data_IF_922068619097
#
_entry.id   IF_922068619097
#
_cell.length_a   1.000
_cell.length_b   1.000
_cell.length_c   1.000
_cell.angle_alpha   90.00
_cell.angle_beta   90.00
_cell.angle_gamma   90.00
#
_symmetry.space_group_name_H-M   'P 1'
#
loop_
_entity.id
_entity.type
_entity.pdbx_description
1 polymer ?
#
# COMPACT_ATOMS: atom_id res chain seq x y z
N UNK A 1 -18.36 -4.46 -11.59
CA UNK A 1 -19.04 -2.85 -11.49
C UNK A 1 -19.92 -2.65 -10.48
N UNK A 2 -19.18 -1.63 -9.31
CA UNK A 2 -19.95 -1.41 -7.94
C UNK A 2 -21.77 -0.81 -7.93
N UNK A 3 -22.32 -1.76 -7.85
CA UNK A 3 -23.79 -0.93 -8.17
C UNK A 3 -24.44 0.35 -6.60
N UNK A 4 -25.53 0.74 -7.23
CA UNK A 4 -25.71 1.39 -6.34
C UNK A 4 -26.66 1.07 -4.85
N UNK A 5 -26.86 -0.31 -5.26
CA UNK A 5 -27.12 -0.92 -3.63
C UNK A 5 -25.81 -0.89 -2.59
N UNK A 6 -24.73 -1.30 -4.04
CA UNK A 6 -23.63 -1.75 -2.78
C UNK A 6 -22.79 -0.27 -2.63
N UNK A 7 -23.08 0.27 -3.20
CA UNK A 7 -22.40 2.01 -2.59
C UNK A 7 -23.52 2.50 -1.59
N UNK A 8 -24.88 2.15 -1.11
CA UNK A 8 -25.55 2.26 -0.30
C UNK A 8 -25.40 1.70 0.85
N UNK A 9 -24.91 0.49 1.12
CA UNK A 9 -24.55 -0.58 1.59
C UNK A 9 -23.01 -0.24 2.54
N UNK A 10 -22.55 0.50 1.27
CA UNK A 10 -20.77 0.89 1.94
C UNK A 10 -21.45 1.89 3.21
N UNK A 11 -21.45 3.10 2.35
CA UNK A 11 -22.59 4.34 2.88
C UNK A 11 -23.03 4.30 4.62
N UNK A 12 -23.51 3.27 4.68
CA UNK A 12 -24.65 2.90 5.46
C UNK A 12 -23.67 2.23 7.01
N UNK A 13 -22.26 1.83 6.25
CA UNK A 13 -21.27 1.25 7.50
C UNK A 13 -20.24 2.75 7.95
N UNK A 14 -20.51 3.64 6.88
CA UNK A 14 -19.68 5.17 7.69
C UNK A 14 -19.68 4.92 9.26
N UNK A 15 -20.77 5.06 9.93
CA UNK A 15 -20.48 5.47 11.80
C UNK A 15 -19.61 4.59 12.19
N UNK A 16 -19.37 3.12 11.78
CA UNK A 16 -19.07 1.86 12.09
C UNK A 16 -17.21 2.03 12.25
N UNK A 17 -17.21 2.36 11.01
CA UNK A 17 -15.82 2.83 10.24
C UNK A 17 -15.06 3.86 11.26
N UNK A 18 -16.35 5.22 11.56
CA UNK A 18 -15.95 6.28 12.58
C UNK A 18 -15.40 5.89 13.96
N UNK A 19 -16.51 4.84 14.44
CA UNK A 19 -16.36 4.56 15.72
C UNK A 19 -15.42 3.34 15.92
N UNK A 20 -15.07 2.59 14.86
CA UNK A 20 -14.36 1.20 15.61
C UNK A 20 -13.15 0.87 14.16
N UNK A 21 -13.08 1.78 13.26
CA UNK A 21 -12.08 1.70 12.21
C UNK A 21 -10.45 1.13 12.40
N UNK A 22 -10.04 2.03 13.35
CA UNK A 22 -8.66 1.54 14.17
C UNK A 22 -8.55 -0.06 14.82
N UNK A 23 -9.72 -0.16 15.70
CA UNK A 23 -9.89 -1.47 15.94
C UNK A 23 -9.83 -2.80 14.54
N UNK A 24 -10.66 -2.53 13.38
CA UNK A 24 -10.90 -3.26 12.55
C UNK A 24 -9.15 -3.48 11.90
N UNK A 25 -8.66 -2.61 11.69
CA UNK A 25 -7.67 -2.45 10.94
C UNK A 25 -6.49 -3.10 11.63
N UNK A 26 -6.21 -2.92 13.05
CA UNK A 26 -5.30 -3.60 13.84
C UNK A 26 -5.89 -5.38 13.66
N UNK A 27 -6.92 -5.66 13.60
CA UNK A 27 -6.95 -7.05 13.94
C UNK A 27 -6.66 -7.50 12.61
N UNK A 28 -7.31 -6.78 11.59
CA UNK A 28 -7.09 -6.79 10.36
C UNK A 28 -5.21 -7.06 9.91
N UNK A 29 -4.38 -6.23 10.13
CA UNK A 29 -2.97 -6.24 10.00
C UNK A 29 -2.46 -7.51 11.54
N UNK A 30 -3.10 -7.87 12.07
CA UNK A 30 -2.30 -8.45 13.28
C UNK A 30 -2.28 -9.81 12.38
N UNK A 31 -3.71 -10.56 12.39
CA UNK A 31 -3.96 -11.47 11.25
C UNK A 31 -3.27 -11.82 9.93
N UNK A 32 -3.08 -10.87 8.86
CA UNK A 32 -2.70 -10.71 7.87
C UNK A 32 -0.95 -10.94 7.77
N UNK A 33 -0.40 -10.33 8.99
CA UNK A 33 1.20 -10.92 8.70
C UNK A 33 1.60 -11.61 9.74
N UNK A 34 0.59 -12.83 10.10
CA UNK A 34 1.22 -13.77 11.10
C UNK A 34 0.68 -15.05 9.82
N UNK A 35 -0.05 -14.33 8.84
CA UNK A 35 -0.68 -15.66 8.17
C UNK A 35 0.29 -15.60 6.67
N UNK A 36 0.28 -14.42 6.28
CA UNK A 36 0.84 -14.25 5.29
C UNK A 36 2.27 -13.77 5.56
N UNK A 37 3.84 -13.96 6.04
CA UNK A 37 5.05 -13.80 6.13
C UNK A 37 5.65 -13.09 4.72
N UNK A 38 5.17 -13.71 3.87
CA UNK A 38 5.67 -13.48 2.74
C UNK A 38 5.52 -11.50 2.42
N UNK A 39 4.33 -11.09 2.82
CA UNK A 39 3.77 -9.23 2.36
C UNK A 39 4.48 -8.91 3.91
N UNK A 40 5.28 -9.00 5.02
CA UNK A 40 5.81 -8.55 5.48
C UNK A 40 6.69 -7.55 5.18
N UNK A 41 7.83 -7.62 4.26
CA UNK A 41 9.01 -7.20 3.61
C UNK A 41 7.86 -5.71 3.20
N UNK A 42 6.76 -5.66 3.09
CA UNK A 42 5.73 -4.26 2.85
C UNK A 42 5.54 -3.28 3.68
N UNK A 43 5.48 -3.91 5.13
CA UNK A 43 5.29 -3.41 6.02
C UNK A 43 6.02 -2.82 7.00
N UNK A 44 6.38 -1.27 7.46
CA UNK A 44 7.34 -0.89 8.43
C UNK A 44 7.40 -1.23 10.02
N UNK A 45 7.51 -2.36 10.31
CA UNK A 45 7.41 -2.54 12.07
C UNK A 45 7.06 -1.93 13.02
N UNK A 46 7.39 -0.37 12.82
CA UNK A 46 7.59 0.50 13.89
C UNK A 46 6.40 1.03 13.57
N UNK A 47 5.89 1.50 12.48
CA UNK A 47 4.62 2.07 12.32
C UNK A 47 3.23 1.16 12.34
N UNK A 48 3.69 -0.30 12.43
CA UNK A 48 2.51 -1.34 13.30
C UNK A 48 2.93 -1.24 14.78
N UNK A 49 3.86 -0.84 15.00
CA UNK A 49 3.41 -1.01 16.89
C UNK A 49 3.33 0.27 17.07
N UNK A 50 3.06 1.31 16.68
CA UNK A 50 3.00 2.61 17.10
C UNK A 50 1.59 2.72 16.83
N UNK A 51 0.94 2.06 16.15
CA UNK A 51 -0.52 2.04 15.64
C UNK A 51 -0.52 3.21 14.22
N UNK A 52 0.46 3.35 13.78
CA UNK A 52 0.30 4.70 12.51
C UNK A 52 0.06 4.33 11.30
N UNK A 53 0.42 2.55 10.87
CA UNK A 53 -0.50 2.57 9.95
C UNK A 53 -1.63 1.72 9.76
N UNK A 54 -2.00 1.02 10.67
CA UNK A 54 -3.63 0.69 11.10
C UNK A 54 -4.20 1.98 11.13
N UNK A 55 -4.29 2.96 12.10
CA UNK A 55 -4.77 4.11 11.35
C UNK A 55 -4.87 5.25 9.98
N UNK A 56 -3.88 5.35 9.64
CA UNK A 56 -3.93 5.71 7.77
C UNK A 56 -4.89 4.69 7.43
N UNK A 57 -4.74 3.28 7.26
CA UNK A 57 -5.79 2.46 6.58
C UNK A 57 -7.14 2.93 7.05
N UNK A 58 -7.66 3.07 8.12
CA UNK A 58 -8.90 3.06 8.46
C UNK A 58 -9.09 4.44 8.13
N UNK A 59 -8.43 5.68 7.92
CA UNK A 59 -8.80 6.84 7.49
C UNK A 59 -9.12 6.64 6.25
N UNK A 60 -7.94 5.58 5.14
CA UNK A 60 -7.97 5.71 3.60
C UNK A 60 -9.57 4.90 3.60
N UNK A 61 -10.04 4.09 4.43
CA UNK A 61 -11.49 3.00 4.18
C UNK A 61 -12.19 4.30 4.67
N UNK A 62 -12.52 4.48 5.65
CA UNK A 62 -13.32 5.54 5.68
C UNK A 62 -13.68 7.23 4.75
N UNK A 63 -11.98 6.98 4.44
CA UNK A 63 -12.61 7.97 2.98
C UNK A 63 -13.09 7.60 1.86
N UNK A 64 -12.92 6.33 1.30
CA UNK A 64 -13.05 5.90 0.38
C UNK A 64 -14.83 5.55 0.61
N UNK A 65 -15.21 5.19 1.74
CA UNK A 65 -16.69 4.75 1.84
C UNK A 65 -17.60 6.36 1.79
N UNK A 66 -17.10 7.62 2.18
CA UNK A 66 -17.57 8.64 2.28
C UNK A 66 -17.48 9.29 0.66
N UNK A 67 -16.35 9.24 0.02
CA UNK A 67 -16.65 9.53 -1.42
C UNK A 67 -16.89 8.37 -2.25
N UNK A 68 -17.19 7.49 -1.94
CA UNK A 68 -17.55 6.30 -3.17
C UNK A 68 -18.48 6.51 -4.06
N UNK A 69 -19.66 7.80 -4.20
CA UNK A 69 -20.10 8.02 -5.14
C UNK A 69 -19.21 9.60 -5.64
N UNK A 70 -17.86 9.62 -5.68
CA UNK A 70 -17.21 10.94 -5.93
C UNK A 70 -15.60 10.82 -5.87
N UNK A 71 -15.43 9.28 -6.83
CA UNK A 71 -13.94 8.82 -6.58
C UNK A 71 -12.54 9.68 -6.51
N UNK A 72 -13.23 10.86 -8.09
CA UNK A 72 -12.50 11.88 -8.23
C UNK A 72 -11.89 12.97 -7.01
N UNK A 73 -12.61 13.24 -6.14
CA UNK A 73 -12.47 13.91 -4.91
C UNK A 73 -11.32 13.03 -4.07
N UNK A 74 -10.81 12.07 -3.88
CA UNK A 74 -10.08 10.99 -3.49
C UNK A 74 -8.43 11.22 -4.17
N UNK A 75 -8.49 11.80 -5.04
CA UNK A 75 -7.23 11.98 -5.82
C UNK A 75 -6.19 12.23 -5.75
N UNK A 76 -5.97 13.12 -4.53
CA UNK A 76 -4.92 13.63 -3.49
C UNK A 76 -4.67 12.25 -2.72
N UNK A 77 -4.90 12.02 -2.00
CA UNK A 77 -5.30 10.52 -1.55
C UNK A 77 -4.94 9.03 -2.07
N UNK A 78 -5.43 9.21 -3.04
CA UNK A 78 -5.16 8.28 -4.15
C UNK A 78 -3.65 8.18 -4.75
N UNK A 79 -2.71 9.57 -5.23
CA UNK A 79 -1.83 9.49 -5.63
C UNK A 79 -0.44 9.51 -4.00
N UNK A 80 -0.92 9.31 -3.30
CA UNK A 80 -0.04 9.44 -2.10
C UNK A 80 -0.20 7.79 -1.68
N UNK A 81 -1.32 7.17 -2.15
CA UNK A 81 -1.09 5.84 -1.62
C UNK A 81 -0.08 4.92 -2.62
N UNK A 82 -0.22 5.72 -4.24
CA UNK A 82 0.09 5.04 -5.22
C UNK A 82 1.66 5.26 -5.23
N UNK A 83 2.45 6.22 -4.96
CA UNK A 83 4.16 6.69 -4.53
C UNK A 83 4.01 5.78 -3.39
N UNK A 84 3.28 5.39 -2.71
CA UNK A 84 4.11 4.62 -1.26
C UNK A 84 3.84 3.03 -1.69
N UNK A 85 3.29 3.01 -2.81
CA UNK A 85 2.97 1.42 -2.80
C UNK A 85 4.09 1.46 -3.75
N UNK A 86 4.48 2.35 -4.63
CA UNK A 86 5.76 2.11 -6.04
C UNK A 86 6.71 1.97 -5.15
N UNK A 87 6.93 2.66 -4.06
CA UNK A 87 8.20 2.82 -3.31
C UNK A 87 8.84 1.46 -2.73
N UNK A 88 7.36 0.86 -2.50
CA UNK A 88 7.65 -0.74 -1.97
C UNK A 88 7.51 -1.77 -2.88
N UNK A 89 7.67 -1.39 -4.19
CA UNK A 89 7.11 -2.54 -4.69
C UNK A 89 5.82 -3.51 -4.71
N UNK A 90 5.07 -2.81 -4.73
CA UNK A 90 3.69 -3.47 -4.41
C UNK A 90 3.64 -3.73 -5.89
N UNK A 91 2.63 -5.06 -5.70
CA UNK A 91 2.41 -5.92 -6.99
C UNK A 91 1.22 -6.40 -6.77
N UNK A 92 0.43 -6.52 -8.03
CA UNK A 92 -1.01 -7.07 -8.26
C UNK A 92 -1.31 -7.94 -7.16
N UNK A 93 -0.29 -9.05 -7.51
CA UNK A 93 -0.64 -10.49 -6.44
C UNK A 93 -0.85 -10.15 -5.32
N UNK A 94 -0.61 -9.00 -4.83
CA UNK A 94 -0.70 -8.98 -3.04
C UNK A 94 -2.08 -8.47 -2.90
N UNK A 95 -2.65 -7.87 -3.71
CA UNK A 95 -4.40 -7.14 -3.74
C UNK A 95 -5.14 -8.57 -3.56
N UNK A 96 -5.43 -8.95 -3.55
CA UNK A 96 -6.67 -10.07 -3.14
C UNK A 96 -5.77 -11.06 -1.75
N UNK A 97 -4.89 -11.01 -1.24
CA UNK A 97 -4.23 -10.79 -0.11
C UNK A 97 -4.86 -10.05 0.77
N UNK A 98 -4.77 -8.92 0.89
CA UNK A 98 -5.22 -7.79 1.50
C UNK A 98 -7.03 -7.92 1.32
N UNK A 99 -7.23 -8.10 0.63
CA UNK A 99 -8.93 -8.08 0.50
C UNK A 99 -9.40 -8.89 1.37
N UNK A 100 -8.82 -10.05 0.67
CA UNK A 100 -9.41 -11.89 1.50
C UNK A 100 -9.51 -11.32 3.20
N UNK A 101 -8.04 -10.91 3.80
CA UNK A 101 -7.95 -9.91 5.12
C UNK A 101 -8.82 -9.28 5.94
N UNK A 102 -9.31 -8.25 4.77
CA UNK A 102 -10.16 -7.23 5.49
C UNK A 102 -11.17 -7.52 5.32
N UNK A 103 -11.82 -8.45 4.60
CA UNK A 103 -13.30 -8.79 4.40
C UNK A 103 -13.49 -9.64 5.86
N UNK A 104 -12.59 -10.68 5.79
CA UNK A 104 -12.55 -11.26 6.91
C UNK A 104 -12.45 -10.71 8.42
N UNK A 105 -11.79 -9.26 8.59
CA UNK A 105 -11.94 -8.65 9.67
C UNK A 105 -13.10 -7.74 9.93
N UNK A 106 -13.54 -7.68 8.56
CA UNK A 106 -15.22 -7.01 8.61
C UNK A 106 -15.75 -7.65 9.48
N UNK A 107 -15.84 -9.30 9.00
CA UNK A 107 -17.07 -10.38 9.19
C UNK A 107 -16.62 -10.42 11.06
N UNK A 108 -15.42 -10.97 11.39
CA UNK A 108 -14.69 -11.09 12.68
C UNK A 108 -15.35 -10.18 13.63
N UNK A 109 -14.66 -8.60 13.71
CA UNK A 109 -14.92 -7.00 14.18
C UNK A 109 -16.16 -7.21 14.39
N UNK A 110 -17.09 -6.81 13.57
CA UNK A 110 -18.68 -6.12 13.41
C UNK A 110 -19.52 -7.39 13.74
N UNK A 111 -18.68 -8.69 13.99
CA UNK A 111 -20.32 -9.77 14.09
C UNK A 111 -21.14 -10.08 12.81
N UNK A 112 -21.50 -11.19 13.14
CA UNK A 112 -22.74 -11.59 12.06
C UNK A 112 -23.84 -10.61 11.75
N UNK A 113 -24.66 -10.18 12.68
CA UNK A 113 -25.51 -9.34 12.85
C UNK A 113 -25.33 -8.03 11.79
N UNK A 114 -24.22 -7.83 11.76
CA UNK A 114 -23.82 -6.75 10.90
C UNK A 114 -23.24 -6.55 9.79
N UNK A 115 -22.33 -7.32 9.90
CA UNK A 115 -21.57 -8.18 8.82
C UNK A 115 -22.08 -9.33 7.97
N UNK A 116 -23.16 -8.76 7.71
CA UNK A 116 -24.22 -9.97 7.25
C UNK A 116 -23.61 -10.34 5.34
N UNK A 117 -23.95 -10.99 4.86
CA UNK A 117 -23.39 -11.77 3.47
C UNK A 117 -23.04 -10.53 1.85
N UNK A 118 -24.27 -9.57 2.68
CA UNK A 118 -24.99 -8.44 1.63
C UNK A 118 -23.78 -7.25 2.04
N UNK A 119 -23.37 -7.01 3.22
CA UNK A 119 -22.64 -5.97 3.58
C UNK A 119 -20.70 -6.33 3.47
N UNK A 120 -20.61 -8.05 3.45
CA UNK A 120 -19.54 -8.27 2.39
C UNK A 120 -19.33 -8.79 1.37
N UNK A 121 -20.36 -8.70 0.73
CA UNK A 121 -20.62 -8.87 -0.64
C UNK A 121 -19.78 -7.17 -1.15
N UNK A 122 -20.87 -6.01 -0.59
CA UNK A 122 -20.99 -5.06 -1.23
C UNK A 122 -19.05 -4.51 -1.07
N UNK A 123 -18.76 -4.77 0.43
CA UNK A 123 -17.37 -4.39 0.69
C UNK A 123 -16.18 -5.07 -0.31
N UNK A 124 -16.43 -6.18 -0.71
CA UNK A 124 -15.62 -6.86 -2.02
C UNK A 124 -15.75 -6.73 -3.19
N UNK A 125 -16.82 -6.03 -3.63
CA UNK A 125 -17.13 -5.17 -4.89
C UNK A 125 -16.71 -3.79 -4.99
N UNK A 126 -16.72 -3.25 -3.30
CA UNK A 126 -15.90 -1.80 -3.12
C UNK A 126 -14.33 -1.79 -2.88
N UNK A 127 -14.16 -2.87 -2.37
CA UNK A 127 -12.46 -3.15 -2.33
C UNK A 127 -11.80 -3.46 -3.88
N UNK A 128 -12.60 -4.26 -5.04
CA UNK A 128 -12.22 -4.80 -5.62
C UNK A 128 -11.83 -3.61 -6.63
N UNK A 129 -12.94 -2.32 -6.85
CA UNK A 129 -12.84 -1.38 -7.73
C UNK A 129 -11.64 -0.37 -7.18
N UNK A 130 -11.33 -0.01 -5.51
CA UNK A 130 -10.30 0.25 -5.65
C UNK A 130 -8.98 -0.21 -5.99
N UNK A 131 -8.91 -1.62 -5.73
CA UNK A 131 -7.96 -2.28 -6.59
C UNK A 131 -7.91 -2.53 -7.73
N UNK A 132 -8.28 -2.26 -8.48
CA UNK A 132 -8.22 -2.20 -10.24
C UNK A 132 -8.01 -0.71 -10.07
N UNK A 133 -8.46 0.25 -10.00
CA UNK A 133 -7.53 1.97 -9.80
C UNK A 133 -6.66 2.19 -9.08
N UNK A 134 -5.97 1.61 -8.09
CA UNK A 134 -5.11 1.79 -8.01
C UNK A 134 -3.51 0.62 -8.53
N UNK A 135 -3.66 -0.16 -8.90
CA UNK A 135 -3.15 -1.31 -9.72
C UNK A 135 -2.93 -0.71 -10.91
N UNK A 136 -4.09 -0.03 -11.80
CA UNK A 136 -3.79 0.78 -12.91
C UNK A 136 -2.81 1.79 -12.67
N UNK A 137 -3.17 2.57 -11.73
CA UNK A 137 -1.89 4.15 -11.36
C UNK A 137 -0.47 3.44 -11.05
N UNK A 138 -1.07 2.68 -10.21
CA UNK A 138 1.24 1.95 -9.80
C UNK A 138 2.07 1.59 -11.16
N UNK A 139 0.68 0.70 -11.89
CA UNK A 139 1.23 0.59 -13.46
C UNK A 139 2.04 1.39 -14.59
N UNK A 140 1.28 2.40 -14.30
CA UNK A 140 1.48 3.76 -15.39
C UNK A 140 2.66 4.84 -14.92
N UNK A 141 2.79 4.17 -13.32
CA UNK A 141 3.97 5.26 -12.78
C UNK A 141 5.24 4.15 -13.23
N UNK A 142 4.71 2.84 -12.81
CA UNK A 142 6.19 2.04 -13.38
C UNK A 142 6.88 1.65 -14.74
N UNK A 143 5.53 1.75 -15.69
CA UNK A 143 6.39 2.02 -17.10
C UNK A 143 6.70 3.03 -17.21
N UNK A 144 6.14 4.57 -16.73
CA UNK A 144 7.08 5.85 -16.83
C UNK A 144 7.92 5.54 -16.43
N UNK A 145 8.63 4.97 -15.22
CA UNK A 145 9.93 4.78 -14.51
C UNK A 145 10.78 4.18 -15.91
N UNK A 146 9.94 3.40 -16.25
CA UNK A 146 11.07 1.99 -17.02
C UNK A 146 11.60 2.07 -17.97
N UNK A 147 10.59 3.42 -18.74
CA UNK A 147 10.73 4.03 -20.24
C UNK A 147 11.32 5.49 -20.07
N UNK A 148 11.78 5.48 -18.81
CA UNK A 148 12.99 6.78 -18.90
C UNK A 148 14.28 6.49 -19.33
N UNK A 149 15.31 7.20 -19.81
CA UNK A 149 16.98 6.65 -19.90
C UNK A 149 17.72 6.33 -18.88
N UNK A 150 17.99 5.58 -18.89
CA UNK A 150 18.75 4.51 -17.52
C UNK A 150 17.73 3.78 -16.37
N UNK A 151 16.10 4.20 -16.83
CA UNK A 151 15.31 3.36 -16.16
C UNK A 151 15.03 2.13 -15.84
N UNK A 152 14.06 1.94 -15.07
CA UNK A 152 14.30 0.01 -14.59
C UNK A 152 12.62 -0.14 -14.11
N UNK A 153 12.43 -1.18 -13.78
CA UNK A 153 11.80 -1.82 -13.14
C UNK A 153 11.55 -3.03 -12.80
N UNK A 154 10.95 -2.71 -10.69
CA UNK A 154 11.10 -3.93 -10.22
C UNK A 154 12.71 -3.17 -9.69
N UNK A 155 13.15 -4.27 -8.63
CA UNK A 155 15.04 -4.49 -8.10
C UNK A 155 15.72 -4.27 -9.59
N UNK A 156 16.77 -3.37 -9.03
CA UNK A 156 18.23 -3.38 -10.35
C UNK A 156 19.25 -3.69 -9.03
N UNK A 157 20.41 -4.67 -9.52
CA UNK A 157 21.68 -4.45 -8.60
C UNK A 157 22.52 -3.24 -9.11
N UNK A 158 23.26 -2.85 -7.87
CA UNK A 158 24.01 -1.82 -7.52
C UNK A 158 25.06 -2.46 -7.11
N UNK A 159 26.34 -1.38 -6.97
CA UNK A 159 27.48 -2.22 -6.29
C UNK A 159 27.84 -0.73 -5.59
N UNK A 160 28.53 -0.93 -4.35
CA UNK A 160 29.19 0.25 -3.53
C UNK A 160 30.36 0.60 -4.52
N UNK A 161 30.88 1.91 -5.22
CA UNK A 161 31.76 2.04 -6.08
C UNK A 161 32.82 2.63 -5.24
N UNK A 162 32.22 3.76 -4.22
CA UNK A 162 32.64 4.47 -3.07
C UNK A 162 32.25 4.80 -1.81
N UNK A 163 32.98 4.79 -0.68
CA UNK A 163 31.95 5.32 0.50
C UNK A 163 32.85 6.08 1.50
N UNK A 164 32.20 7.27 1.78
CA UNK A 164 32.90 8.68 1.94
C UNK A 164 32.33 8.87 3.40
N UNK A 165 32.86 8.85 4.69
CA UNK A 165 32.54 9.41 5.84
C UNK A 165 32.84 10.73 5.72
N UNK A 166 31.03 10.89 6.20
CA UNK A 166 30.91 12.78 6.24
C UNK A 166 31.35 13.59 7.82
N UNK A 167 30.88 12.61 8.37
CA UNK A 167 30.54 12.78 10.25
C UNK A 167 30.98 11.08 10.37
N UNK A 168 30.75 11.65 11.85
CA UNK A 168 30.92 10.27 12.99
C UNK A 168 30.02 9.39 13.08
N UNK A 169 28.83 9.70 12.27
CA UNK A 169 27.38 8.75 12.36
C UNK A 169 27.12 8.90 11.02
N UNK A 170 27.65 9.86 9.68
CA UNK A 170 26.79 10.15 8.20
C UNK A 170 28.26 9.22 7.12
N UNK A 171 27.82 8.83 6.71
CA UNK A 171 28.47 8.08 5.72
C UNK A 171 27.47 8.02 4.28
N UNK A 172 28.28 8.43 2.87
CA UNK A 172 28.28 8.93 1.25
C UNK A 172 28.38 7.54 1.02
N UNK A 173 27.45 7.03 0.22
CA UNK A 173 27.52 5.57 -0.58
C UNK A 173 27.24 6.25 -1.92
N UNK A 174 28.47 5.99 -2.93
CA UNK A 174 28.18 5.76 -4.09
C UNK A 174 27.86 4.25 -5.28
N UNK A 175 27.08 4.66 -5.38
CA UNK A 175 26.14 3.43 -6.05
C UNK A 175 26.74 3.43 -7.85
N UNK A 176 27.48 2.72 -8.26
CA UNK A 176 27.12 1.98 -9.60
C UNK A 176 26.39 0.69 -10.21
N UNK A 177 25.02 0.92 -11.27
CA UNK A 177 24.95 -0.08 -11.32
C UNK A 177 25.46 -1.23 -11.97
N UNK A 178 25.47 -2.03 -11.25
CA UNK A 178 26.37 -3.21 -11.65
C UNK A 178 26.54 -3.89 -13.18
N UNK A 179 25.25 -4.07 -13.77
CA UNK A 179 24.97 -3.64 -15.32
C UNK A 179 25.93 -2.97 -15.98
N UNK A 180 26.52 -1.93 -15.71
CA UNK A 180 27.24 -0.87 -16.62
C UNK A 180 26.21 -0.13 -17.12
N UNK A 181 24.71 -0.10 -16.76
CA UNK A 181 24.00 1.23 -17.61
C UNK A 181 24.37 2.46 -17.04
N UNK A 182 23.32 3.29 -17.65
CA UNK A 182 23.12 4.26 -17.25
C UNK A 182 21.85 4.40 -15.91
N UNK A 183 22.13 5.47 -15.05
CA UNK A 183 21.18 5.83 -13.95
C UNK A 183 20.29 6.76 -14.61
N UNK A 184 18.70 6.43 -14.45
CA UNK A 184 17.94 7.53 -14.25
C UNK A 184 18.25 8.85 -13.69
N UNK A 185 17.50 10.13 -14.55
CA UNK A 185 17.90 11.27 -13.84
C UNK A 185 16.73 11.16 -12.47
N UNK A 186 17.27 11.95 -11.43
CA UNK A 186 16.48 12.24 -9.84
C UNK A 186 16.48 13.61 -9.89
N UNK A 187 15.75 13.85 -8.47
CA UNK A 187 15.61 15.28 -8.49
C UNK A 187 16.71 15.04 -6.81
N UNK A 188 17.03 16.68 -6.15
CA UNK A 188 16.70 17.09 -5.32
C UNK A 188 15.21 16.45 -4.26
N UNK A 189 16.04 15.71 -3.01
CA UNK A 189 15.10 15.29 -1.91
C UNK A 189 14.28 13.81 -2.05
N UNK A 190 14.39 13.50 -3.61
CA UNK A 190 14.02 12.01 -3.79
C UNK A 190 14.88 10.86 -3.27
N UNK A 191 14.00 10.10 -2.67
CA UNK A 191 14.72 8.87 -1.66
C UNK A 191 14.41 7.68 -2.62
N UNK A 192 15.36 6.28 -1.97
CA UNK A 192 15.29 5.05 -2.69
C UNK A 192 15.11 3.88 -1.69
N UNK A 193 14.26 2.98 -2.29
CA UNK A 193 14.28 2.12 -1.14
C UNK A 193 15.63 0.96 -1.73
N UNK A 194 15.90 0.34 -0.36
CA UNK A 194 17.51 -0.37 -0.45
C UNK A 194 16.88 -1.92 0.14
N UNK A 195 17.17 -2.79 -0.80
CA UNK A 195 17.08 -4.30 -0.78
C UNK A 195 18.69 -4.46 -0.47
N UNK A 196 18.97 -5.42 0.85
CA UNK A 196 20.38 -5.88 0.98
C UNK A 196 19.87 -7.14 1.54
N UNK A 197 21.01 -7.70 1.10
CA UNK A 197 21.22 -9.55 1.60
C UNK A 197 22.53 -9.10 3.23
N UNK A 198 21.97 -9.69 4.14
CA UNK A 198 23.03 -9.87 5.40
C UNK A 198 23.43 -11.10 5.70
N UNK A 199 23.98 -11.23 5.51
CA UNK A 199 24.91 -12.66 5.86
C UNK A 199 25.23 -12.37 6.99
N UNK A 200 24.12 -13.16 8.07
CA UNK A 200 24.32 -13.19 9.72
C UNK A 200 24.02 -14.18 10.67
#
# INVERSE_FOLDING_TARGET
MLSAQHRDIVKATVPLLEAGGEALTRHFYGTMLAEYPEVRPLFNQAHQASGAQPRALANGILQYARHIDRLEALGPLVGQIVQKHVSLQVLPEQYPIVGSCLLRAIREVLGPDIATDAVIEAWGAAYQQLADLLIGAEEDVYAAAAARPGGWRGARRFQIARKVPESAEITSFYLKPADGGPVMAFQPGQYIGLKLEIDG
#
